data_IF_786172406849
#
_entry.id   IF_786172406849
#
_cell.length_a   1.000
_cell.length_b   1.000
_cell.length_c   1.000
_cell.angle_alpha   90.00
_cell.angle_beta   90.00
_cell.angle_gamma   90.00
#
_symmetry.space_group_name_H-M   'P 1'
#
loop_
_entity.id
_entity.type
_entity.pdbx_description
1 polymer ?
#
# COMPACT_ATOMS: atom_id res chain seq x y z
N UNK A 1 5.52 -24.13 -0.72
CA UNK A 1 5.68 -22.90 -0.46
C UNK A 1 5.32 -22.13 1.02
N UNK A 2 6.31 -21.55 1.42
CA UNK A 2 6.93 -21.23 2.86
C UNK A 2 5.91 -20.12 2.87
N UNK A 3 4.96 -20.30 4.56
CA UNK A 3 3.81 -19.05 4.75
C UNK A 3 4.75 -17.81 4.97
N UNK A 4 4.33 -16.88 4.37
CA UNK A 4 4.99 -15.62 4.48
C UNK A 4 4.89 -15.26 6.13
N UNK A 5 5.69 -14.61 6.97
CA UNK A 5 5.95 -15.19 8.25
C UNK A 5 5.21 -13.26 8.64
N UNK A 6 3.97 -13.35 9.13
CA UNK A 6 3.24 -12.13 9.44
C UNK A 6 3.67 -12.35 10.59
N UNK A 7 3.94 -10.99 11.63
CA UNK A 7 3.93 -10.52 12.53
C UNK A 7 2.34 -11.25 13.48
N UNK A 8 2.10 -11.60 14.68
CA UNK A 8 0.70 -11.73 15.01
C UNK A 8 0.15 -10.30 15.48
N UNK A 9 -0.58 -9.60 15.61
CA UNK A 9 -1.14 -8.91 15.64
C UNK A 9 -1.41 -7.36 14.85
N UNK A 10 -1.32 -6.09 15.32
CA UNK A 10 -1.57 -5.04 14.71
C UNK A 10 -0.54 -4.13 14.44
N UNK A 11 -0.21 -3.82 13.32
CA UNK A 11 0.92 -2.57 12.99
C UNK A 11 0.77 -1.50 13.53
N UNK A 12 1.65 -0.63 14.15
CA UNK A 12 1.37 1.28 13.94
C UNK A 12 2.90 1.37 13.54
N UNK A 13 3.34 2.69 13.32
CA UNK A 13 3.99 3.93 12.82
C UNK A 13 5.38 3.30 13.66
N UNK A 14 4.90 2.96 14.97
CA UNK A 14 6.06 2.45 15.73
C UNK A 14 6.88 1.44 15.81
N UNK A 15 6.27 0.56 15.19
CA UNK A 15 6.37 -1.07 14.95
C UNK A 15 7.74 -0.87 14.51
N UNK A 16 8.48 -2.03 14.98
CA UNK A 16 9.66 -2.87 14.42
C UNK A 16 9.14 -3.74 13.06
N UNK A 17 9.34 -3.55 11.65
CA UNK A 17 9.25 -4.64 10.88
C UNK A 17 9.83 -5.74 11.32
N UNK A 18 9.61 -6.66 10.86
CA UNK A 18 10.22 -7.80 10.63
C UNK A 18 11.07 -7.80 9.88
N UNK A 19 12.35 -9.00 10.09
CA UNK A 19 13.23 -9.25 9.26
C UNK A 19 12.40 -10.20 7.88
N UNK A 20 13.73 -9.91 6.32
CA UNK A 20 12.65 -10.48 5.70
C UNK A 20 13.55 -11.82 5.59
N UNK A 21 13.38 -12.88 5.06
CA UNK A 21 13.19 -14.10 4.86
C UNK A 21 14.11 -14.76 4.31
N UNK A 22 14.37 -13.74 2.93
CA UNK A 22 15.22 -13.94 1.77
C UNK A 22 16.04 -12.96 1.19
N UNK A 23 16.86 -12.91 0.79
CA UNK A 23 17.67 -11.56 0.10
C UNK A 23 17.57 -11.17 -0.43
N UNK A 24 17.98 -9.72 -1.40
CA UNK A 24 16.83 -8.80 -1.76
C UNK A 24 17.45 -9.34 -3.70
N UNK A 25 16.21 -9.00 -4.39
CA UNK A 25 15.95 -8.95 -5.33
C UNK A 25 15.31 -8.44 -6.36
N UNK A 26 15.29 -7.87 -7.14
CA UNK A 26 14.94 -6.81 -8.24
C UNK A 26 13.87 -6.77 -8.32
N UNK A 27 13.19 -7.87 -9.12
CA UNK A 27 12.16 -8.36 -9.76
C UNK A 27 11.03 -8.96 -8.75
N UNK A 28 11.15 -9.18 -7.30
CA UNK A 28 10.43 -10.01 -6.44
C UNK A 28 10.22 -8.49 -5.61
N UNK A 29 8.74 -9.09 -5.32
CA UNK A 29 7.59 -7.87 -4.74
C UNK A 29 6.22 -8.50 -4.11
N UNK A 30 5.46 -7.68 -3.03
CA UNK A 30 4.43 -8.25 -2.31
C UNK A 30 3.55 -7.49 -3.29
N UNK A 31 2.45 -7.99 -3.49
CA UNK A 31 0.97 -7.72 -3.69
C UNK A 31 0.23 -7.73 -1.59
N UNK A 32 0.15 -7.00 -1.31
CA UNK A 32 -0.92 -7.13 0.08
C UNK A 32 -2.00 -6.28 0.25
N UNK A 33 -3.01 -6.96 1.22
CA UNK A 33 -4.03 -6.45 1.37
C UNK A 33 -4.04 -5.96 2.64
N UNK A 34 -4.50 -5.09 3.44
CA UNK A 34 -4.63 -4.80 5.06
C UNK A 34 -5.08 -3.50 5.49
N UNK A 35 -5.87 -3.62 6.08
CA UNK A 35 -6.79 -2.50 6.87
C UNK A 35 -6.43 -1.78 7.54
N UNK A 36 -7.09 -0.41 7.81
CA UNK A 36 -6.84 0.65 8.82
C UNK A 36 -7.72 0.25 9.87
N UNK A 37 -7.92 0.31 10.80
CA UNK A 37 -8.66 -0.46 12.05
C UNK A 37 -9.15 0.86 12.82
N UNK A 38 -8.60 1.69 13.11
CA UNK A 38 -8.69 2.88 13.96
C UNK A 38 -9.19 4.33 14.21
N UNK A 39 -9.19 4.66 12.42
CA UNK A 39 -9.21 5.62 11.98
C UNK A 39 -10.69 6.56 12.60
N UNK A 40 -11.79 5.88 12.56
CA UNK A 40 -13.23 6.32 13.20
C UNK A 40 -12.86 7.15 14.53
N UNK A 41 -11.98 6.59 15.43
CA UNK A 41 -11.61 6.55 16.75
C UNK A 41 -11.25 8.05 16.87
N UNK A 42 -10.11 8.67 15.98
CA UNK A 42 -9.88 9.79 15.59
C UNK A 42 -10.58 11.01 14.90
N UNK A 43 -10.91 10.34 13.98
CA UNK A 43 -11.87 11.30 12.95
C UNK A 43 -13.49 10.81 12.87
N UNK A 44 -14.41 10.94 13.63
CA UNK A 44 -15.56 10.94 13.76
C UNK A 44 -16.35 10.18 12.19
N UNK A 45 -15.92 11.35 10.68
CA UNK A 45 -16.74 10.84 9.68
C UNK A 45 -15.96 9.44 9.26
N UNK A 46 -15.49 8.90 9.84
CA UNK A 46 -14.85 7.11 9.49
C UNK A 46 -15.68 6.33 10.47
N UNK A 47 -16.24 6.51 11.36
CA UNK A 47 -16.81 6.28 12.66
C UNK A 47 -17.33 4.76 11.45
N UNK A 48 -17.05 3.54 12.11
CA UNK A 48 -18.00 2.22 11.30
C UNK A 48 -17.44 1.72 10.15
N UNK A 49 -16.77 3.03 9.75
CA UNK A 49 -15.52 2.31 8.21
C UNK A 49 -14.70 1.12 8.05
N UNK A 50 -14.49 0.41 7.05
CA UNK A 50 -13.74 -0.87 6.97
C UNK A 50 -12.58 0.07 5.51
N UNK A 51 -11.74 0.66 5.84
CA UNK A 51 -11.00 1.14 5.20
C UNK A 51 -9.85 0.34 5.02
N UNK A 52 -10.00 0.05 4.28
CA UNK A 52 -8.48 -1.63 3.16
C UNK A 52 -7.55 -1.02 2.48
N UNK A 53 -6.26 -1.02 2.27
CA UNK A 53 -5.26 -0.66 0.98
C UNK A 53 -4.89 -2.16 0.62
N UNK A 54 -5.31 -1.96 -0.87
CA UNK A 54 -4.62 -3.06 -1.54
C UNK A 54 -3.00 -2.38 -1.87
N UNK A 55 -1.79 -2.78 -1.88
CA UNK A 55 -0.38 -1.85 -1.74
C UNK A 55 0.59 -2.91 -2.64
N UNK A 56 1.28 -1.91 -3.09
CA UNK A 56 2.88 -2.88 -3.77
C UNK A 56 3.68 -2.55 -2.46
N UNK A 57 4.77 -3.62 -2.50
CA UNK A 57 6.34 -3.47 -1.97
C UNK A 57 7.26 -4.28 -2.48
N UNK A 58 8.78 -4.00 -2.46
CA UNK A 58 9.61 -4.65 -2.51
C UNK A 58 9.67 -6.02 -1.79
N UNK A 59 9.95 -7.18 -1.77
CA UNK A 59 9.92 -8.22 -1.05
C UNK A 59 10.92 -7.95 0.16
N UNK A 60 12.37 -7.73 -0.40
CA UNK A 60 13.13 -7.24 0.70
C UNK A 60 13.74 -5.88 0.35
N UNK A 61 14.00 -5.38 1.68
CA UNK A 61 14.90 -3.41 1.05
C UNK A 61 16.19 -3.85 1.50
N UNK A 62 16.96 -3.16 0.86
CA UNK A 62 18.67 -2.77 0.78
C UNK A 62 19.24 -3.21 2.57
N UNK A 63 18.19 -2.81 3.06
CA UNK A 63 18.12 -3.05 4.80
C UNK A 63 18.34 -3.96 5.90
N UNK A 64 17.35 -5.44 4.56
CA UNK A 64 17.04 -6.23 5.10
C UNK A 64 15.88 -6.61 5.48
N UNK A 65 14.70 -5.61 5.72
CA UNK A 65 13.46 -5.31 6.27
C UNK A 65 12.25 -5.77 5.34
N UNK A 66 11.52 -6.49 5.67
CA UNK A 66 10.33 -6.93 4.98
C UNK A 66 9.27 -5.58 4.61
N UNK A 67 9.56 -5.83 3.44
CA UNK A 67 8.72 -4.51 2.66
C UNK A 67 7.33 -4.32 3.00
N UNK A 68 6.61 -5.54 3.01
CA UNK A 68 5.37 -5.06 3.52
C UNK A 68 5.20 -4.41 4.92
N UNK A 69 5.92 -4.73 5.85
CA UNK A 69 5.70 -4.23 7.05
C UNK A 69 6.00 -3.15 6.78
N UNK A 70 7.56 -2.41 6.70
CA UNK A 70 8.32 -1.67 6.26
C UNK A 70 7.20 -0.40 5.87
N UNK A 71 6.75 -0.28 4.49
CA UNK A 71 5.57 0.15 3.42
C UNK A 71 4.52 0.98 4.86
N UNK A 72 3.85 0.01 5.15
CA UNK A 72 2.33 -0.20 5.81
C UNK A 72 2.90 0.52 7.31
N UNK A 73 3.97 0.93 7.78
CA UNK A 73 4.10 1.67 9.27
C UNK A 73 5.08 3.25 8.44
N UNK A 74 5.68 3.13 7.31
CA UNK A 74 5.75 4.24 6.53
C UNK A 74 4.22 5.36 6.13
N UNK A 75 3.12 4.79 5.75
CA UNK A 75 2.13 5.33 5.42
C UNK A 75 1.20 5.46 6.89
N UNK A 76 1.03 4.48 7.92
CA UNK A 76 1.14 4.98 8.61
C UNK A 76 1.34 6.37 9.55
N UNK A 77 3.05 6.54 10.00
CA UNK A 77 3.83 7.48 10.24
C UNK A 77 3.33 9.00 9.34
N UNK A 78 3.01 8.92 8.02
CA UNK A 78 2.59 9.63 6.87
C UNK A 78 1.08 10.72 7.37
N UNK A 79 0.39 9.70 7.85
CA UNK A 79 -1.04 9.28 7.91
C UNK A 79 -1.23 10.33 9.04
N UNK A 80 -0.49 9.96 10.48
CA UNK A 80 -0.31 10.30 12.11
C UNK A 80 0.44 11.96 11.71
N UNK A 81 1.19 12.21 10.78
CA UNK A 81 1.58 13.58 10.46
C UNK A 81 1.29 14.53 10.08
N UNK A 82 0.34 13.69 8.69
CA UNK A 82 -0.71 15.02 7.71
C UNK A 82 -2.19 14.93 8.95
N UNK A 83 -2.48 13.91 9.39
CA UNK A 83 -3.52 14.09 10.71
C UNK A 83 -3.51 15.24 11.70
N UNK A 84 -1.98 15.37 12.40
CA UNK A 84 -1.83 15.71 13.56
C UNK A 84 -1.97 14.86 14.58
N UNK A 85 -1.77 13.94 14.47
CA UNK A 85 -2.05 12.59 15.60
C UNK A 85 -1.14 12.01 16.01
N UNK A 86 -0.53 11.86 17.69
CA UNK A 86 1.01 10.99 17.96
C UNK A 86 0.73 10.04 17.32
N UNK A 87 2.38 9.87 17.29
CA UNK A 87 3.11 8.84 16.45
C UNK A 87 2.39 7.38 17.23
N UNK A 88 2.11 6.41 16.70
CA UNK A 88 1.65 5.15 16.85
C UNK A 88 0.44 4.70 17.41
N UNK A 89 -0.70 5.83 16.71
CA UNK A 89 -2.00 5.45 17.33
C UNK A 89 -2.84 4.77 16.28
N UNK A 90 -2.12 5.21 15.28
CA UNK A 90 -3.38 4.40 14.21
C UNK A 90 -2.38 2.68 13.95
N UNK A 91 -3.83 2.07 13.88
CA UNK A 91 -3.24 0.65 13.64
C UNK A 91 -3.66 -0.05 12.33
N UNK A 92 -3.03 -1.14 11.61
CA UNK A 92 -3.32 -1.41 10.61
C UNK A 92 -3.11 -3.01 10.98
N UNK A 93 -3.95 -3.74 10.22
CA UNK A 93 -3.91 -5.13 10.05
C UNK A 93 -3.80 -5.30 9.00
N UNK A 94 -2.20 -6.83 8.57
CA UNK A 94 -2.65 -7.34 7.30
C UNK A 94 -3.15 -8.62 7.19
N UNK A 95 -4.32 -8.54 5.92
CA UNK A 95 -5.10 -9.74 6.04
C UNK A 95 -4.02 -10.82 4.61
N UNK A 96 -3.53 -10.18 3.63
CA UNK A 96 -3.10 -10.88 2.73
C UNK A 96 -2.07 -10.17 2.14
N UNK A 97 -0.85 -11.39 1.97
CA UNK A 97 0.52 -10.77 0.92
C UNK A 97 0.64 -11.91 0.36
N UNK A 98 0.76 -11.56 -1.01
CA UNK A 98 1.20 -12.64 -1.89
C UNK A 98 2.62 -12.15 -3.20
N UNK A 99 3.70 -13.40 -2.63
CA UNK A 99 4.59 -12.96 -3.75
C UNK A 99 5.07 -13.17 -5.31
N UNK A 100 5.28 -11.92 -6.27
CA UNK A 100 5.09 -12.47 -7.26
C UNK A 100 6.75 -12.07 -7.93
N UNK A 101 6.44 -11.89 -9.15
CA UNK A 101 7.41 -10.84 -9.98
C UNK A 101 6.96 -9.63 -9.91
N UNK A 102 7.60 -8.27 -10.35
CA UNK A 102 7.64 -6.90 -9.91
C UNK A 102 6.19 -6.58 -10.47
N UNK A 103 6.17 -7.30 -12.27
CA UNK A 103 5.15 -6.91 -13.08
C UNK A 103 3.60 -7.71 -12.50
N UNK A 104 3.77 -8.94 -11.87
CA UNK A 104 2.74 -9.80 -11.95
C UNK A 104 1.87 -9.01 -10.68
N UNK A 105 2.94 -8.73 -9.40
CA UNK A 105 2.45 -7.73 -8.20
C UNK A 105 2.16 -6.39 -8.60
N UNK A 106 2.40 -5.97 -9.53
CA UNK A 106 1.66 -4.13 -9.89
C UNK A 106 0.43 -4.74 -10.60
N UNK A 107 0.54 -5.49 -11.68
CA UNK A 107 -0.60 -5.68 -12.02
C UNK A 107 -1.71 -6.20 -11.56
N UNK A 108 -1.46 -7.21 -10.71
CA UNK A 108 -2.62 -7.27 -9.32
C UNK A 108 -2.84 -6.07 -8.44
N UNK A 109 -2.41 -5.33 -8.45
CA UNK A 109 -2.36 -3.83 -7.85
C UNK A 109 -3.29 -2.98 -8.64
N UNK A 110 -2.72 -3.11 -10.31
CA UNK A 110 -3.29 -1.63 -10.87
C UNK A 110 -5.18 -2.30 -11.41
N UNK A 111 -4.82 -3.75 -11.56
CA UNK A 111 -6.39 -4.57 -11.85
C UNK A 111 -7.15 -3.98 -10.46
N UNK A 112 -6.91 -4.67 -9.33
CA UNK A 112 -7.34 -4.04 -8.16
C UNK A 112 -7.83 -2.32 -8.23
N UNK A 113 -6.83 -1.61 -8.03
CA UNK A 113 -7.22 0.16 -8.49
C UNK A 113 -8.47 0.02 -9.63
N UNK A 114 -8.18 -0.11 -10.24
CA UNK A 114 -9.05 0.23 -11.91
C UNK A 114 -10.56 -0.38 -11.29
N UNK A 115 -11.01 -1.55 -10.78
CA UNK A 115 -12.14 -2.46 -10.66
C UNK A 115 -12.74 -1.70 -9.17
N UNK A 116 -11.95 -0.93 -8.52
CA UNK A 116 -12.41 -0.53 -7.23
C UNK A 116 -12.62 0.91 -7.33
N UNK A 117 -12.44 1.73 -8.20
CA UNK A 117 -12.46 2.86 -8.26
C UNK A 117 -13.33 3.72 -7.70
N UNK A 118 -14.70 3.17 -8.03
CA UNK A 118 -15.93 4.19 -7.29
C UNK A 118 -15.73 3.88 -5.62
N UNK A 119 -15.81 3.14 -5.28
CA UNK A 119 -15.24 2.61 -3.68
C UNK A 119 -14.23 3.54 -3.13
N UNK A 120 -13.17 4.21 -3.83
CA UNK A 120 -11.73 4.51 -3.32
C UNK A 120 -12.51 5.73 -2.97
N UNK A 121 -11.85 5.57 -1.39
CA UNK A 121 -11.43 6.88 -0.68
C UNK A 121 -10.06 7.83 -0.93
N UNK A 122 -10.73 9.00 -1.74
CA UNK A 122 -9.54 9.67 -2.41
C UNK A 122 -8.78 10.87 -1.66
N UNK A 123 -7.93 11.32 -1.55
CA UNK A 123 -7.08 11.99 -0.91
C UNK A 123 -7.66 12.97 0.80
N UNK A 124 -7.89 11.13 1.45
CA UNK A 124 -8.19 11.26 2.64
C UNK A 124 -6.70 12.12 3.44
N UNK A 125 -5.39 11.94 2.87
CA UNK A 125 -4.25 12.56 3.55
C UNK A 125 -3.88 13.68 2.24
N UNK A 126 -4.02 14.50 1.62
CA UNK A 126 -3.47 15.50 1.37
C UNK A 126 -2.89 16.19 2.80
N UNK A 127 -1.64 16.60 2.90
CA UNK A 127 -1.16 17.91 3.75
C UNK A 127 -2.02 19.13 3.06
N UNK A 128 -3.31 19.11 4.10
CA UNK A 128 -3.46 20.92 3.32
C UNK A 128 -2.70 21.94 4.12
N UNK A 129 -2.03 21.53 5.32
CA UNK A 129 -1.20 22.38 6.04
C UNK A 129 -0.35 23.43 4.95
N UNK A 130 0.36 22.66 3.95
CA UNK A 130 1.37 23.15 3.14
C UNK A 130 0.60 24.07 1.81
N UNK A 131 -0.87 24.80 2.24
CA UNK A 131 -1.85 25.50 1.65
C UNK A 131 -0.67 26.98 1.33
N UNK A 132 0.31 27.25 1.62
CA UNK A 132 0.90 28.44 0.88
C UNK A 132 0.72 28.66 -0.94
N UNK A 133 0.48 29.19 -1.54
CA UNK A 133 -0.04 29.64 -3.07
C UNK A 133 0.74 28.44 -3.56
N UNK A 134 -0.89 27.92 -4.27
CA UNK A 134 -0.56 27.20 -5.23
C UNK A 134 0.53 25.84 -5.74
N UNK A 135 0.86 25.32 -4.18
CA UNK A 135 1.36 23.89 -4.58
C UNK A 135 0.09 22.80 -3.95
N UNK A 136 0.06 22.11 -4.58
CA UNK A 136 -0.92 20.37 -4.41
C UNK A 136 0.14 20.02 -3.42
N UNK A 137 -0.80 19.92 -2.16
CA UNK A 137 -0.44 18.77 -0.82
C UNK A 137 0.06 17.42 -1.34
N UNK A 138 1.35 17.44 -0.57
CA UNK A 138 1.79 16.08 -1.09
C UNK A 138 1.41 14.79 -0.27
N UNK A 139 0.80 13.84 -1.25
CA UNK A 139 -0.11 13.04 -0.60
C UNK A 139 0.92 11.96 0.56
N UNK A 140 0.07 11.72 1.42
CA UNK A 140 0.77 10.38 2.21
C UNK A 140 0.98 9.72 1.86
N UNK A 141 2.33 8.76 1.48
CA UNK A 141 3.04 7.48 0.88
C UNK A 141 2.78 7.28 -0.63
N UNK A 142 2.14 8.75 -0.72
CA UNK A 142 1.75 9.05 -2.65
C UNK A 142 0.74 9.18 -2.89
N UNK A 143 0.18 8.72 -3.70
CA UNK A 143 -1.34 8.95 -4.27
C UNK A 143 -2.00 7.64 -3.56
N UNK A 144 -2.15 7.64 -2.55
CA UNK A 144 -2.35 6.21 -1.51
C UNK A 144 -3.76 6.15 -1.82
N UNK A 145 -4.68 5.08 -2.42
CA UNK A 145 -5.54 4.56 -2.78
C UNK A 145 -6.14 3.94 -1.35
N UNK A 146 -7.17 4.22 -0.66
CA UNK A 146 -7.94 3.41 0.23
C UNK A 146 -9.36 3.45 -0.17
N UNK A 147 -10.20 2.14 0.39
CA UNK A 147 -11.18 1.67 -0.06
C UNK A 147 -12.00 1.18 1.44
N UNK A 148 -13.34 2.20 1.22
CA UNK A 148 -14.29 1.81 2.46
C UNK A 148 -15.18 0.40 1.68
N UNK A 149 -15.36 -0.89 2.15
CA UNK A 149 -15.63 -2.01 1.74
C UNK A 149 -15.55 -3.35 3.09
N UNK A 150 -16.77 -4.13 3.22
CA UNK A 150 -17.25 -5.17 3.84
C UNK A 150 -14.90 -5.84 3.40
N UNK A 151 -14.59 -6.78 4.81
CA UNK A 151 -13.54 -7.87 4.02
C UNK A 151 -13.87 -8.60 3.59
N UNK A 152 -14.76 -9.64 3.97
CA UNK A 152 -14.80 -10.76 2.59
C UNK A 152 -15.39 -10.15 1.59
N UNK A 153 -15.61 -9.07 1.11
CA UNK A 153 -15.52 -8.53 -0.58
C UNK A 153 -13.53 -7.58 -0.28
N UNK A 154 -13.22 -7.16 0.28
CA UNK A 154 -11.89 -6.92 0.05
C UNK A 154 -10.95 -8.07 -0.21
N UNK A 155 -11.28 -9.29 0.85
CA UNK A 155 -10.34 -10.38 0.42
C UNK A 155 -10.87 -10.96 -0.68
N UNK A 156 -11.85 -11.40 -1.41
CA UNK A 156 -12.62 -12.01 -2.43
C UNK A 156 -11.95 -10.75 -3.93
N UNK A 157 -11.74 -9.59 -3.54
CA UNK A 157 -11.40 -8.56 -4.94
C UNK A 157 -10.02 -9.03 -4.97
N UNK A 158 -9.05 -9.04 -3.84
CA UNK A 158 -7.79 -9.26 -3.63
C UNK A 158 -7.53 -10.52 -4.08
N UNK A 159 -8.37 -12.17 -4.07
CA UNK A 159 -7.61 -12.93 -4.15
C UNK A 159 -8.12 -12.85 -6.14
N UNK A 160 -9.15 -12.32 -6.77
CA UNK A 160 -9.75 -12.00 -8.01
C UNK A 160 -8.66 -11.66 -8.97
N UNK A 161 -8.22 -10.46 -8.07
CA UNK A 161 -6.69 -9.27 -9.15
C UNK A 161 -5.71 -10.75 -9.24
N UNK A 162 -5.38 -11.54 -8.85
CA UNK A 162 -4.65 -12.96 -9.21
C UNK A 162 -5.09 -13.61 -10.03
N UNK A 163 -6.12 -13.66 -10.61
CA UNK A 163 -6.14 -14.73 -12.05
C UNK A 163 -5.96 -14.26 -13.06
N UNK A 164 -5.28 -14.92 -13.88
CA UNK A 164 -4.47 -14.94 -15.24
C UNK A 164 -4.96 -13.93 -15.89
N UNK A 165 -6.43 -13.81 -16.14
CA UNK A 165 -6.87 -13.11 -17.01
C UNK A 165 -7.21 -11.37 -16.60
N UNK A 166 -6.99 -11.78 -15.41
CA UNK A 166 -6.86 -10.01 -14.54
C UNK A 166 -5.78 -9.44 -14.35
N UNK A 167 -4.54 -10.44 -14.47
CA UNK A 167 -3.18 -9.82 -14.62
C UNK A 167 -3.22 -9.26 -15.79
N UNK A 168 -3.27 -10.16 -16.73
CA UNK A 168 -3.35 -9.46 -18.14
C UNK A 168 -3.77 -8.02 -18.72
N UNK A 169 -5.09 -7.31 -17.84
CA UNK A 169 -5.76 -6.19 -17.70
C UNK A 169 -4.65 -5.30 -16.66
N UNK A 170 -4.42 -6.08 -15.64
CA UNK A 170 -3.46 -5.54 -14.89
C UNK A 170 -2.36 -4.71 -15.90
N UNK A 171 -1.65 -5.41 -16.50
CA UNK A 171 -0.35 -5.66 -17.27
C UNK A 171 -0.55 -4.56 -18.30
N UNK A 172 -1.96 -4.31 -18.99
CA UNK A 172 -1.98 -3.41 -19.81
C UNK A 172 -2.21 -1.57 -19.21
N UNK A 173 -2.29 -1.92 -18.09
CA UNK A 173 -2.90 -0.75 -17.66
C UNK A 173 -1.09 -0.34 -16.79
N UNK A 174 -0.10 -1.00 -16.42
CA UNK A 174 0.85 -0.81 -15.84
C UNK A 174 1.74 -0.31 -17.39
N UNK A 175 1.70 -0.89 -18.30
CA UNK A 175 2.45 -0.67 -19.28
C UNK A 175 2.02 0.70 -19.95
N UNK A 176 0.66 1.10 -19.69
CA UNK A 176 0.10 2.18 -20.60
C UNK A 176 0.23 3.41 -19.67
N UNK A 177 0.70 3.08 -18.11
CA UNK A 177 1.53 4.34 -17.04
C UNK A 177 2.44 4.50 -17.44
N UNK A 178 3.32 3.18 -17.89
CA UNK A 178 4.88 3.63 -17.87
C UNK A 178 5.21 4.16 -19.19
N UNK A 179 4.66 4.04 -19.94
CA UNK A 179 4.65 4.23 -21.41
C UNK A 179 3.81 6.03 -21.68
N UNK A 180 3.42 6.49 -20.96
CA UNK A 180 2.54 7.58 -20.72
C UNK A 180 3.65 8.73 -19.61
N UNK A 181 4.07 7.79 -18.96
CA UNK A 181 5.00 8.66 -18.19
C UNK A 181 4.22 8.97 -16.68
N UNK A 182 3.31 8.01 -16.36
CA UNK A 182 2.37 8.48 -15.08
C UNK A 182 2.72 7.48 -14.11
N UNK A 183 3.26 7.83 -12.96
CA UNK A 183 4.10 7.85 -11.96
C UNK A 183 2.89 6.27 -11.29
N UNK A 184 3.74 5.51 -10.26
CA UNK A 184 3.05 4.67 -9.39
C UNK A 184 3.31 3.80 -10.14
N UNK A 185 4.09 2.97 -11.06
CA UNK A 185 4.18 2.21 -12.33
C UNK A 185 5.63 1.29 -12.02
N UNK A 186 6.47 1.84 -10.72
CA UNK A 186 7.98 1.29 -11.30
C UNK A 186 8.73 0.53 -11.94
N UNK A 187 9.81 0.04 -12.47
CA UNK A 187 10.55 -0.86 -12.91
C UNK A 187 11.28 -1.48 -12.05
N UNK A 188 11.69 -2.50 -12.24
CA UNK A 188 12.81 -3.05 -10.95
C UNK A 188 14.00 -2.29 -10.79
N UNK A 189 14.32 -2.29 -11.89
CA UNK A 189 15.39 -1.53 -12.26
C UNK A 189 15.68 0.05 -11.90
N UNK A 190 14.79 0.87 -11.31
CA UNK A 190 14.85 2.07 -11.14
C UNK A 190 15.18 2.36 -9.75
N UNK A 191 16.94 2.71 -9.68
CA UNK A 191 17.21 2.91 -7.88
C UNK A 191 16.36 3.43 -6.48
N UNK A 192 15.27 4.24 -6.90
CA UNK A 192 14.71 5.68 -6.29
C UNK A 192 13.89 5.12 -5.20
N UNK A 193 13.10 3.95 -4.70
CA UNK A 193 12.40 3.58 -3.82
C UNK A 193 12.57 3.83 -2.89
N UNK A 194 14.15 3.72 -2.38
CA UNK A 194 14.50 3.44 -0.75
C UNK A 194 15.05 5.04 -0.65
N UNK A 195 14.90 5.89 -1.41
CA UNK A 195 15.54 7.40 -0.61
C UNK A 195 14.17 7.69 0.45
N UNK A 196 12.83 7.37 -0.31
CA UNK A 196 11.95 7.75 1.13
C UNK A 196 11.91 6.77 2.63
N UNK A 197 12.70 5.83 2.40
CA UNK A 197 12.63 4.89 3.37
C UNK A 197 13.84 5.06 5.21
N UNK A 198 14.64 6.67 4.42
CA UNK A 198 15.41 7.24 5.77
C UNK A 198 14.34 7.72 6.62
#
# INVERSE_FOLDING_TARGET
MKSWKTRKGDLSSKSRPVKSDGEYDEDRAYNYLWELINLGDFIPAFAGMRIFKDGFARYTYSNGWDGVESRIKQTLRDMERTLNLDFGVLRARIHWAKVGTFDETLSAEQFFHSRNFPSRIAGLFYDHSRNGKGKKGRAVGGVSEFYNMPEITAKARFANSWRGSNLAKGLEIVEKKRSSGIHGCPTPDLPNYEEDLK
#
